data_IF_325754856344
#
_entry.id   IF_325754856344
#
_cell.length_a   1.000
_cell.length_b   1.000
_cell.length_c   1.000
_cell.angle_alpha   90.00
_cell.angle_beta   90.00
_cell.angle_gamma   90.00
#
_symmetry.space_group_name_H-M   'P 1'
#
loop_
_entity.id
_entity.type
_entity.pdbx_description
1 polymer ?
#
# COMPACT_ATOMS: atom_id res chain seq x y z
N UNK A 1 4.61 5.46 -7.11
CA UNK A 1 5.25 4.60 -6.56
C UNK A 1 6.57 3.66 -7.00
N UNK A 2 7.72 3.63 -6.47
CA UNK A 2 9.14 3.02 -6.54
C UNK A 2 8.85 1.41 -6.49
N UNK A 3 10.33 0.69 -7.68
CA UNK A 3 10.67 -0.04 -7.60
C UNK A 3 10.71 -1.32 -6.25
N UNK A 4 11.11 -0.41 -5.45
CA UNK A 4 11.53 -0.97 -3.33
C UNK A 4 10.54 -0.84 -3.07
N UNK A 5 9.08 0.33 -3.33
CA UNK A 5 7.74 -0.11 -2.23
C UNK A 5 6.95 -1.34 -2.98
N UNK A 6 7.53 -1.55 -4.51
CA UNK A 6 6.99 -2.43 -5.06
C UNK A 6 7.25 -3.95 -4.45
N UNK A 7 8.83 -3.88 -4.26
CA UNK A 7 9.47 -5.15 -3.80
C UNK A 7 8.71 -5.30 -2.36
N UNK A 8 8.55 -4.56 -1.45
CA UNK A 8 8.40 -4.61 0.00
C UNK A 8 6.73 -5.05 0.31
N UNK A 9 6.16 -4.30 -0.76
CA UNK A 9 4.70 -5.28 -0.49
C UNK A 9 4.67 -6.69 -1.21
N UNK A 10 5.61 -6.87 -2.52
CA UNK A 10 5.38 -8.44 -2.79
C UNK A 10 6.00 -9.09 -1.67
N UNK A 11 7.46 -8.77 -0.70
CA UNK A 11 7.61 -9.68 0.79
C UNK A 11 6.63 -9.64 1.27
N UNK A 12 6.07 -8.57 1.96
CA UNK A 12 4.97 -8.38 3.00
C UNK A 12 3.58 -9.66 3.31
N UNK A 13 3.19 -9.30 1.76
CA UNK A 13 1.89 -10.64 1.13
C UNK A 13 1.84 -10.37 0.24
N UNK A 14 1.17 -11.64 -0.54
CA UNK A 14 1.38 -12.08 -1.59
C UNK A 14 -0.09 -11.65 -2.20
N UNK A 15 -0.25 -11.33 -3.96
CA UNK A 15 -0.81 -10.47 -4.29
C UNK A 15 -2.40 -11.10 -4.07
N UNK A 16 -2.99 -12.39 -4.19
CA UNK A 16 -4.02 -13.12 -3.76
C UNK A 16 -4.58 -12.72 -2.78
N UNK A 17 -3.38 -12.83 -1.47
CA UNK A 17 -3.26 -12.35 0.01
C UNK A 17 -4.47 -10.97 0.46
N UNK A 18 -3.59 -10.09 -0.54
CA UNK A 18 -3.92 -8.79 -0.68
C UNK A 18 -5.42 -8.74 -1.31
N UNK A 19 -5.76 -9.11 -2.50
CA UNK A 19 -6.83 -9.36 -2.89
C UNK A 19 -7.91 -10.09 -1.89
N UNK A 20 -7.68 -10.62 -1.47
CA UNK A 20 -9.10 -11.46 -0.32
C UNK A 20 -8.99 -10.46 0.43
N UNK A 21 -8.07 -9.90 1.09
CA UNK A 21 -8.25 -8.80 1.84
C UNK A 21 -9.43 -7.68 1.25
N UNK A 22 -9.06 -7.54 0.39
CA UNK A 22 -9.72 -6.16 -0.31
C UNK A 22 -11.11 -6.50 -0.96
N UNK A 23 -11.76 -7.80 -1.22
CA UNK A 23 -12.66 -8.58 -2.23
C UNK A 23 -12.21 -8.34 -3.24
N UNK A 24 -10.61 -8.04 -3.73
CA UNK A 24 -10.39 -7.99 -5.15
C UNK A 24 -9.84 -9.25 -5.57
N UNK A 25 -9.72 -9.24 -7.07
CA UNK A 25 -8.63 -10.28 -7.53
C UNK A 25 -6.96 -9.98 -7.42
N UNK A 26 -6.05 -11.19 -7.52
CA UNK A 26 -4.62 -10.57 -7.37
C UNK A 26 -4.25 -9.91 -8.48
N UNK A 27 -4.59 -10.13 -9.43
CA UNK A 27 -4.82 -9.62 -10.78
C UNK A 27 -5.05 -8.20 -10.78
N UNK A 28 -5.94 -7.61 -10.16
CA UNK A 28 -6.39 -6.05 -9.93
C UNK A 28 -5.18 -5.64 -9.14
N UNK A 29 -4.91 -6.20 -8.01
CA UNK A 29 -3.84 -5.78 -7.16
C UNK A 29 -2.44 -5.36 -7.79
N UNK A 30 -2.44 -6.53 -8.66
CA UNK A 30 -1.01 -6.48 -9.69
C UNK A 30 -0.99 -5.02 -10.24
N UNK A 31 -2.50 -4.36 -10.86
CA UNK A 31 -2.45 -3.41 -11.68
C UNK A 31 -2.08 -2.37 -10.81
N UNK A 32 -2.69 -2.42 -9.66
CA UNK A 32 -2.59 -1.30 -8.41
C UNK A 32 -0.93 -1.10 -8.39
N UNK A 33 -0.05 -1.91 -8.47
CA UNK A 33 1.09 -1.95 -7.64
C UNK A 33 2.16 -1.50 -9.13
N UNK A 34 1.96 -1.94 -10.58
CA UNK A 34 2.87 -2.05 -11.64
C UNK A 34 2.48 -1.01 -12.64
N UNK A 35 0.90 -0.34 -12.63
CA UNK A 35 0.15 0.28 -13.89
C UNK A 35 -0.45 1.51 -12.98
N UNK A 36 -1.04 1.31 -12.47
CA UNK A 36 -2.69 2.15 -12.14
C UNK A 36 -2.55 3.33 -10.97
N UNK A 37 -1.08 2.46 -9.56
CA UNK A 37 -1.34 3.18 -8.47
C UNK A 37 -2.79 2.27 -7.97
N UNK A 38 -2.28 2.49 -6.68
CA UNK A 38 -3.20 1.81 -5.39
C UNK A 38 -4.59 3.57 -5.17
N UNK A 39 -5.14 3.19 -5.42
CA UNK A 39 -6.55 3.71 -5.29
C UNK A 39 -6.54 4.45 -4.01
N UNK A 40 -6.55 5.92 -3.68
CA UNK A 40 -5.99 6.97 -2.58
C UNK A 40 -7.03 6.15 -1.36
N UNK A 41 -8.26 5.98 -1.32
CA UNK A 41 -8.88 5.55 -0.60
C UNK A 41 -8.90 4.14 0.18
N UNK A 42 -7.73 3.50 -0.29
CA UNK A 42 -7.01 2.10 -0.23
C UNK A 42 -6.05 2.14 0.55
N UNK A 43 -4.90 3.18 0.31
CA UNK A 43 -4.13 3.26 0.96
C UNK A 43 -3.26 3.26 1.88
N UNK A 44 -3.87 3.49 2.67
CA UNK A 44 -4.01 3.58 4.60
C UNK A 44 -4.65 2.31 4.93
N UNK A 45 -5.36 1.77 4.39
CA UNK A 45 -6.14 0.31 4.62
C UNK A 45 -4.96 -0.76 4.59
N UNK A 46 -4.79 -0.27 2.69
CA UNK A 46 -3.16 -1.33 2.77
C UNK A 46 -1.94 -1.15 3.65
N UNK A 47 -1.57 -0.01 3.69
CA UNK A 47 -0.41 0.04 4.70
C UNK A 47 -0.95 -0.55 6.33
N UNK A 48 -1.83 -0.30 6.70
CA UNK A 48 -2.24 -1.13 7.67
C UNK A 48 -2.19 -2.41 7.86
N UNK A 49 -3.16 -2.74 6.63
CA UNK A 49 -3.05 -4.70 6.29
C UNK A 49 -0.77 -5.07 6.20
N UNK A 50 -0.50 -4.38 5.70
CA UNK A 50 0.79 -4.97 5.81
C UNK A 50 2.02 -4.61 6.84
N UNK A 51 0.96 -4.21 8.11
CA UNK A 51 1.82 -4.37 9.77
C UNK A 51 2.73 -2.44 9.08
N UNK A 52 2.53 -1.67 8.15
CA UNK A 52 3.12 -0.56 8.02
C UNK A 52 4.63 -0.61 7.51
N UNK A 53 5.16 -1.75 7.01
CA UNK A 53 6.12 -2.60 6.65
C UNK A 53 5.92 -1.48 5.29
N UNK A 54 5.60 -0.78 4.47
CA UNK A 54 5.09 0.53 3.65
C UNK A 54 4.15 1.15 3.97
N UNK A 55 4.58 2.86 3.83
CA UNK A 55 3.99 4.19 4.38
C UNK A 55 3.12 4.75 2.93
N UNK A 56 2.63 5.51 3.47
CA UNK A 56 1.42 6.39 2.61
C UNK A 56 1.98 7.10 1.35
N UNK A 57 2.68 7.63 2.26
CA UNK A 57 4.14 8.72 1.63
C UNK A 57 4.89 7.63 0.33
N UNK A 58 5.40 6.36 0.71
CA UNK A 58 6.29 5.47 -0.17
C UNK A 58 5.26 4.88 -1.29
N UNK A 59 4.05 4.82 -1.24
CA UNK A 59 2.63 4.59 -2.21
C UNK A 59 2.62 5.65 -3.43
N UNK A 60 2.48 6.80 -2.76
CA UNK A 60 1.71 8.25 -3.33
C UNK A 60 2.68 9.14 -2.72
N UNK A 61 3.63 9.63 -2.88
CA UNK A 61 4.02 10.80 -2.40
C UNK A 61 3.25 11.77 -2.72
N UNK A 62 3.00 12.06 -3.38
CA UNK A 62 2.16 13.81 -4.33
C UNK A 62 0.61 13.52 -3.66
N UNK A 63 0.46 12.78 -2.94
CA UNK A 63 -1.79 12.89 -2.17
C UNK A 63 -0.93 12.81 -0.79
N UNK A 64 0.25 12.02 -0.52
CA UNK A 64 1.13 12.28 1.42
C UNK A 64 2.72 12.74 0.95
N UNK A 65 2.77 14.29 0.69
CA UNK A 65 3.79 14.79 1.05
C UNK A 65 4.85 15.09 2.28
N UNK A 66 3.69 14.44 3.35
CA UNK A 66 4.79 13.64 4.54
C UNK A 66 5.03 12.69 4.57
N UNK A 67 6.29 11.88 5.25
CA UNK A 67 6.60 10.50 5.94
C UNK A 67 5.24 9.65 6.83
N UNK A 68 4.94 10.78 7.48
CA UNK A 68 3.77 10.81 8.82
C UNK A 68 2.62 10.94 8.21
N UNK A 69 2.16 11.53 6.70
CA UNK A 69 1.00 11.08 6.79
C UNK A 69 0.44 10.01 6.80
N UNK A 70 -1.04 10.01 7.28
CA UNK A 70 -2.25 8.86 7.62
C UNK A 70 -1.12 7.65 7.93
N UNK A 71 -0.30 7.33 8.94
CA UNK A 71 0.09 7.14 9.68
C UNK A 71 -0.80 7.11 11.17
N UNK A 72 -0.75 5.91 12.26
CA UNK A 72 -1.31 5.77 13.40
C UNK A 72 -0.91 6.66 14.22
N UNK A 73 -1.26 7.47 15.31
CA UNK A 73 -1.54 8.45 15.90
C UNK A 73 -0.81 7.28 16.93
N UNK A 74 1.14 7.70 16.90
CA UNK A 74 1.72 6.67 18.22
C UNK A 74 0.96 7.84 19.32
N UNK A 75 -0.17 7.50 19.99
CA UNK A 75 -0.57 7.84 21.43
C UNK A 75 0.35 6.77 22.11
N UNK A 76 1.27 7.59 22.84
CA UNK A 76 1.96 7.40 23.76
C UNK A 76 1.76 6.82 25.47
#
# INVERSE_FOLDING_TARGET
MNKETQQKISKAASRACIGKHFGISGQAVGKWIYENGVPQKRIVPLCRFLNWEVTPHEIDPEAYPNPTDGLPKQEG
#
